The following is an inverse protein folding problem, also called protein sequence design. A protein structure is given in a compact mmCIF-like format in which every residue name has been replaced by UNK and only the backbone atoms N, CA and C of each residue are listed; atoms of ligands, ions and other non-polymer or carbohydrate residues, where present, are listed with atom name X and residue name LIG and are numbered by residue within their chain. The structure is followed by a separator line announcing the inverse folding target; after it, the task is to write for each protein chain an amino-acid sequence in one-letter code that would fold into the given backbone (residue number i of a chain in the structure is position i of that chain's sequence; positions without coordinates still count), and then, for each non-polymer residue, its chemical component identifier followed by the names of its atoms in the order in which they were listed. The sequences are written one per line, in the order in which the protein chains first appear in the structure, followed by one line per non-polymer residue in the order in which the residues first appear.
data_IF_294034162460
#
_entry.id   IF_294034162460
#
_cell.length_a   1.000
_cell.length_b   1.000
_cell.length_c   1.000
_cell.angle_alpha   90.00
_cell.angle_beta   90.00
_cell.angle_gamma   90.00
#
_symmetry.space_group_name_H-M   'P 1'
#
loop_
_entity.id
_entity.type
_entity.pdbx_description
1 polymer ?
#
# COMPACT_ATOMS: atom_id res chain seq x y z
N UNK A 1 -15.73 2.70 -11.66
CA UNK A 1 -17.44 2.15 -11.15
C UNK A 1 -18.35 4.24 -10.61
N UNK A 2 -19.41 3.44 -11.35
CA UNK A 2 -20.00 5.15 -11.03
C UNK A 2 -21.03 4.69 -9.69
N UNK A 3 -20.96 5.22 -8.87
CA UNK A 3 -22.16 5.62 -8.05
C UNK A 3 -23.24 5.57 -8.34
N UNK A 4 -24.67 4.81 -7.69
CA UNK A 4 -25.74 4.95 -8.49
C UNK A 4 -26.18 6.06 -7.65
N UNK A 5 -25.38 6.87 -6.69
CA UNK A 5 -26.10 8.51 -6.77
C UNK A 5 -25.18 9.40 -7.25
N UNK A 6 -24.52 9.25 -8.15
CA UNK A 6 -23.45 10.11 -8.79
C UNK A 6 -22.62 10.93 -8.11
N UNK A 7 -22.25 10.84 -6.40
CA UNK A 7 -21.48 11.46 -6.17
C UNK A 7 -21.03 10.58 -5.34
N UNK A 8 -19.39 10.74 -4.47
CA UNK A 8 -18.74 10.24 -3.83
C UNK A 8 -17.26 10.83 -3.42
N UNK A 9 -16.60 10.28 -3.46
CA UNK A 9 -15.37 10.87 -3.28
C UNK A 9 -15.26 12.72 -3.87
N UNK A 10 -15.48 12.43 -5.12
CA UNK A 10 -15.66 13.33 -6.39
C UNK A 10 -17.06 13.45 -6.65
N UNK A 11 -17.40 14.42 -7.21
CA UNK A 11 -18.78 14.43 -8.11
C UNK A 11 -18.95 14.57 -9.11
N UNK A 12 -19.43 13.46 -9.50
CA UNK A 12 -19.68 12.90 -11.12
C UNK A 12 -21.02 12.96 -11.58
N UNK A 13 -21.72 14.42 -11.16
CA UNK A 13 -23.50 14.40 -11.67
C UNK A 13 -23.66 14.76 -13.46
N UNK A 14 -22.11 15.68 -13.87
CA UNK A 14 -21.87 15.88 -14.73
C UNK A 14 -21.51 14.86 -15.79
N UNK A 15 -21.14 13.51 -15.42
CA UNK A 15 -20.29 12.76 -15.99
C UNK A 15 -19.05 13.50 -16.69
N UNK A 16 -18.43 14.69 -16.21
CA UNK A 16 -17.31 15.00 -16.80
C UNK A 16 -16.29 13.81 -15.74
N UNK A 17 -15.07 13.85 -16.34
CA UNK A 17 -13.87 13.48 -15.58
C UNK A 17 -13.25 14.44 -14.80
N UNK A 18 -13.38 14.35 -13.19
CA UNK A 18 -13.77 15.36 -12.29
C UNK A 18 -12.03 16.34 -12.50
N UNK A 19 -12.23 17.57 -12.14
CA UNK A 19 -11.06 18.48 -12.60
C UNK A 19 -10.53 18.47 -10.68
N UNK A 20 -9.03 17.81 -11.22
CA UNK A 20 -8.40 17.53 -10.02
C UNK A 20 -7.10 18.17 -10.34
N UNK A 21 -6.48 19.59 -9.52
CA UNK A 21 -5.44 20.06 -9.78
C UNK A 21 -4.37 19.31 -9.76
N UNK A 22 -3.52 19.40 -10.63
CA UNK A 22 -2.36 18.48 -10.53
C UNK A 22 -1.11 18.78 -9.66
N UNK A 23 -1.47 19.86 -8.62
CA UNK A 23 -0.53 19.65 -7.18
C UNK A 23 -1.14 19.41 -5.80
N UNK A 24 -2.62 18.91 -6.22
CA UNK A 24 -3.05 18.29 -5.31
C UNK A 24 -2.76 17.50 -4.38
N UNK A 25 -1.82 16.88 -4.59
CA UNK A 25 -0.95 15.63 -4.35
C UNK A 25 0.53 16.61 -3.45
N UNK A 26 0.80 17.31 -3.92
CA UNK A 26 1.59 18.04 -3.08
C UNK A 26 2.18 18.20 -2.39
N UNK A 27 3.14 17.42 -1.70
CA UNK A 27 3.61 17.17 0.17
C UNK A 27 2.96 16.06 0.78
N UNK A 28 2.15 15.49 0.20
CA UNK A 28 1.78 14.14 0.60
C UNK A 28 2.63 13.25 0.87
N UNK A 29 2.81 12.63 2.40
CA UNK A 29 3.89 11.45 2.25
C UNK A 29 2.94 9.97 2.16
N UNK A 30 3.52 9.42 1.05
CA UNK A 30 3.02 8.46 -0.17
C UNK A 30 3.33 7.18 0.69
N UNK A 31 4.32 7.18 1.48
CA UNK A 31 5.22 6.13 2.71
C UNK A 31 3.64 5.73 3.52
N UNK A 32 2.82 6.94 3.85
CA UNK A 32 1.62 5.98 4.66
C UNK A 32 0.57 5.54 4.23
N UNK A 33 0.74 5.44 2.37
CA UNK A 33 0.08 4.48 1.52
C UNK A 33 0.44 2.87 1.43
N UNK A 34 1.82 2.76 1.19
CA UNK A 34 2.80 1.93 0.92
C UNK A 34 2.65 1.23 1.53
N UNK A 35 3.20 1.69 3.04
CA UNK A 35 3.77 0.78 4.28
C UNK A 35 2.87 -0.11 5.33
N UNK A 36 1.41 0.41 5.30
CA UNK A 36 0.52 -0.92 5.45
C UNK A 36 0.16 -1.95 4.48
N UNK A 37 0.17 -1.57 2.59
CA UNK A 37 -0.24 -2.41 2.04
C UNK A 37 0.99 -3.64 2.26
N UNK A 38 2.89 -2.97 2.07
CA UNK A 38 4.06 -3.75 2.06
C UNK A 38 3.72 -4.75 3.35
N UNK A 39 3.37 -4.26 4.23
CA UNK A 39 3.23 -4.98 5.45
C UNK A 39 1.90 -6.11 5.56
N UNK A 40 0.73 -6.13 4.77
CA UNK A 40 0.05 -6.88 4.74
C UNK A 40 0.43 -7.90 3.76
N UNK A 41 1.26 -7.39 2.14
CA UNK A 41 1.45 -8.32 1.48
C UNK A 41 2.64 -9.59 2.40
N UNK A 42 4.01 -8.75 3.30
CA UNK A 42 4.47 -9.67 4.09
C UNK A 42 3.70 -10.67 4.58
N UNK A 43 2.61 -10.35 5.49
CA UNK A 43 1.72 -10.99 6.73
C UNK A 43 1.18 -12.26 5.35
N UNK A 44 1.33 -12.31 4.21
CA UNK A 44 0.50 -13.11 3.29
C UNK A 44 1.34 -14.11 3.18
N UNK A 45 2.91 -13.57 2.56
CA UNK A 45 3.91 -14.48 2.40
C UNK A 45 4.66 -15.04 3.54
N UNK A 46 4.53 -14.42 4.71
CA UNK A 46 5.17 -15.39 5.83
C UNK A 46 3.89 -16.42 6.39
N UNK A 47 2.71 -16.21 6.35
CA UNK A 47 1.86 -16.97 6.59
C UNK A 47 1.97 -18.46 5.45
N UNK A 48 2.56 -18.19 4.06
CA UNK A 48 2.51 -19.31 3.30
C UNK A 48 1.22 -19.35 2.03
N UNK A 49 0.79 -18.14 1.98
CA UNK A 49 -0.32 -17.76 1.27
C UNK A 49 -0.30 -17.60 -0.35
N UNK A 50 0.77 -16.88 -0.37
CA UNK A 50 1.33 -16.51 -1.61
C UNK A 50 2.48 -16.60 -1.56
N UNK A 51 3.59 -16.74 -3.04
CA UNK A 51 4.76 -16.16 -2.76
C UNK A 51 4.85 -15.00 -3.21
N UNK A 52 6.28 -14.64 -3.03
CA UNK A 52 6.61 -12.77 -3.04
C UNK A 52 6.66 -12.40 -4.87
N UNK A 53 6.61 -13.10 -5.60
CA UNK A 53 6.64 -12.87 -6.88
C UNK A 53 4.91 -12.86 -7.67
N UNK A 54 3.98 -14.26 -7.12
CA UNK A 54 3.05 -13.88 -7.38
C UNK A 54 2.61 -12.75 -6.83
N UNK A 55 2.67 -12.30 -5.62
CA UNK A 55 1.55 -11.22 -5.19
C UNK A 55 2.11 -9.90 -5.53
N UNK A 56 3.66 -9.53 -5.97
CA UNK A 56 3.70 -8.55 -6.87
C UNK A 56 2.83 -8.61 -8.37
N UNK A 57 3.00 -9.56 -8.64
CA UNK A 57 2.43 -9.92 -10.22
C UNK A 57 0.71 -9.32 -9.83
N UNK A 58 0.04 -10.29 -9.08
CA UNK A 58 -1.44 -9.97 -8.57
C UNK A 58 -1.69 -8.56 -8.67
N UNK A 59 -0.36 -7.72 -8.16
CA UNK A 59 -0.53 -6.08 -7.92
C UNK A 59 -0.47 -5.25 -9.26
N UNK A 60 0.53 -5.77 -9.73
CA UNK A 60 0.20 -5.39 -11.46
C UNK A 60 -0.64 -5.57 -12.48
N UNK A 61 -0.97 -7.04 -12.28
CA UNK A 61 -1.95 -7.41 -13.17
C UNK A 61 -3.51 -6.85 -12.69
N UNK A 62 -4.22 -7.63 -11.57
CA UNK A 62 -5.02 -7.23 -10.49
C UNK A 62 -5.37 -5.51 -10.44
N UNK A 63 -4.32 -4.86 -9.49
CA UNK A 63 -4.47 -4.10 -9.39
C UNK A 63 -3.71 -2.43 -10.44
N UNK A 64 -4.00 -3.18 -11.26
CA UNK A 64 -2.71 -2.23 -12.79
C UNK A 64 -2.23 -0.85 -11.89
N UNK A 65 -0.81 -1.78 -10.59
CA UNK A 65 0.30 -1.20 -10.29
C UNK A 65 1.52 -1.39 -10.81
N UNK A 66 1.94 -0.34 -10.99
CA UNK A 66 3.23 0.59 -12.06
C UNK A 66 3.93 -0.84 -10.97
N UNK A 67 4.48 -1.24 -10.14
CA UNK A 67 5.44 -1.85 -9.13
C UNK A 67 4.40 -2.50 -8.60
N UNK A 68 4.82 -3.66 -7.71
CA UNK A 68 4.19 -4.87 -6.69
C UNK A 68 4.85 -4.19 -5.41
N UNK A 69 3.86 -4.57 -4.41
CA UNK A 69 4.45 -3.60 -2.65
C UNK A 69 5.54 -4.48 -2.46
N UNK A 70 5.98 -5.82 -2.86
CA UNK A 70 7.44 -6.22 -2.13
C UNK A 70 8.61 -5.93 -3.19
N UNK A 71 8.56 -5.85 -4.23
CA UNK A 71 9.32 -4.90 -5.28
C UNK A 71 9.27 -3.41 -5.07
N UNK A 72 8.18 -2.73 -4.22
CA UNK A 72 8.29 -1.43 -3.78
C UNK A 72 9.39 -1.55 -2.59
N UNK A 73 9.21 -2.52 -1.79
CA UNK A 73 10.29 -2.12 -0.47
C UNK A 73 11.03 -2.68 -0.54
N UNK A 74 11.70 -3.51 -1.39
CA UNK A 74 13.37 -3.66 -2.09
C UNK A 74 14.24 -2.22 -2.73
N UNK A 75 12.66 -1.74 -3.89
CA UNK A 75 13.47 -0.13 -4.12
C UNK A 75 13.53 0.63 -2.91
N UNK A 76 12.73 0.82 -1.72
CA UNK A 76 12.32 2.09 -0.77
C UNK A 76 13.61 1.61 0.31
N UNK A 77 14.02 0.09 0.92
CA UNK A 77 14.66 -0.49 1.49
C UNK A 77 13.62 -0.60 2.72
N UNK A 78 13.65 -1.84 3.06
CA UNK A 78 12.84 -2.51 4.30
C UNK A 78 12.92 -1.49 5.92
N UNK A 79 14.36 -1.04 5.76
CA UNK A 79 14.61 -0.24 7.24
C UNK A 79 13.59 1.09 7.09
N UNK A 80 13.41 1.68 5.91
CA UNK A 80 12.49 3.01 5.67
C UNK A 80 10.50 2.72 5.96
N UNK A 81 10.43 1.16 5.34
CA UNK A 81 9.08 0.89 5.54
C UNK A 81 8.99 0.60 6.97
N UNK A 82 9.85 -0.14 7.93
CA UNK A 82 9.63 -0.78 8.98
C UNK A 82 9.66 0.87 9.91
N UNK A 83 10.59 1.70 9.88
CA UNK A 83 10.63 3.00 10.44
C UNK A 83 9.36 3.55 10.38
N UNK A 84 8.78 3.72 9.18
CA UNK A 84 7.47 4.72 8.87
C UNK A 84 5.94 3.51 9.08
N UNK A 85 6.08 2.54 9.65
CA UNK A 85 5.01 1.74 10.07
C UNK A 85 4.59 1.69 11.31
N UNK A 86 5.66 1.40 12.40
CA UNK A 86 6.31 1.97 13.67
C UNK A 86 5.69 3.26 14.22
N UNK A 87 6.10 4.55 12.99
CA UNK A 87 5.61 5.87 13.08
C UNK A 87 3.49 5.61 13.45
N UNK A 88 3.17 5.49 11.89
CA UNK A 88 1.90 5.12 12.09
C UNK A 88 1.53 4.38 12.74
N UNK A 89 1.63 3.58 13.52
CA UNK A 89 1.36 2.35 14.43
C UNK A 89 0.91 2.79 15.54
N UNK A 90 1.80 3.90 15.93
CA UNK A 90 1.77 4.54 17.29
C UNK A 90 0.80 5.44 17.20
N UNK A 91 0.83 6.16 16.05
CA UNK A 91 0.05 7.63 15.95
C UNK A 91 -1.38 6.75 15.69
N UNK A 92 -1.85 6.25 15.76
CA UNK A 92 -2.96 5.42 14.93
C UNK A 92 -3.11 4.23 15.41
N UNK A 93 -3.93 3.72 16.54
CA UNK A 93 -4.33 2.51 17.38
C UNK A 93 -4.88 1.63 16.48
N UNK A 94 -4.49 0.78 15.30
CA UNK A 94 -5.10 -0.01 14.41
C UNK A 94 -3.95 -1.17 13.71
N UNK A 95 -4.74 -2.06 14.48
CA UNK A 95 -4.15 -3.64 14.39
C UNK A 95 -3.33 -4.41 13.36
N UNK A 96 -3.83 -3.39 12.26
CA UNK A 96 -3.22 -3.87 10.85
C UNK A 96 -2.05 -3.08 10.66
N UNK A 97 -1.83 -1.95 11.34
CA UNK A 97 -0.49 -0.99 11.20
C UNK A 97 0.42 -1.71 12.41
N UNK A 98 -0.09 -2.72 13.27
CA UNK A 98 1.13 -3.63 14.27
C UNK A 98 2.42 -3.99 13.22
N UNK A 99 3.24 -3.69 13.51
CA UNK A 99 4.29 -4.70 12.90
C UNK A 99 4.63 -5.97 13.23
N UNK A 100 4.14 -6.62 13.04
CA UNK A 100 3.78 -8.24 13.17
C UNK A 100 4.45 -9.46 12.54
N UNK A 101 5.29 -10.14 13.51
CA UNK A 101 6.79 -10.71 12.76
C UNK A 101 7.72 -10.65 13.72
N UNK A 102 8.71 -11.30 14.30
CA UNK A 102 9.48 -10.79 14.87
C UNK A 102 10.87 -10.23 14.31
N UNK A 103 10.43 -8.31 14.02
CA UNK A 103 11.64 -8.01 13.34
C UNK A 103 11.34 -7.69 12.18
N UNK A 104 11.73 -6.77 11.08
CA UNK A 104 12.65 -6.43 10.24
C UNK A 104 13.38 -8.13 9.20
N UNK A 105 13.70 -9.10 9.98
CA UNK A 105 14.52 -10.45 9.78
C UNK A 105 14.06 -10.83 8.70
N UNK A 106 15.03 -11.14 7.83
CA UNK A 106 14.97 -12.69 7.09
C UNK A 106 13.92 -12.86 6.30
N UNK A 107 13.17 -12.15 5.84
CA UNK A 107 11.27 -12.65 5.46
C UNK A 107 11.05 -12.49 3.96
N UNK A 108 11.73 -12.09 3.39
CA UNK A 108 11.54 -12.87 1.60
C UNK A 108 12.68 -13.22 1.67
N UNK A 109 12.34 -14.77 1.28
CA UNK A 109 13.60 -15.33 1.05
C UNK A 109 14.28 -15.33 -0.11
N UNK A 110 15.32 -13.94 0.27
CA UNK A 110 16.38 -14.85 -0.82
C UNK A 110 17.41 -14.39 0.13
#
# INVERSE_FOLDING_TARGET
MLTETRWGYYDYTDRHEPDIPADAGQGFDTLLVWTPFVNEAAKLVENDVVTAAEIDTGARLGGNWPEGPLDKCDEGGANVILRKLTEVATRHDRRTNSPKGSTVTCWVRR
#
